data_IF_826911348287
#
_entry.id   IF_826911348287
#
_cell.length_a   1.000
_cell.length_b   1.000
_cell.length_c   1.000
_cell.angle_alpha   90.00
_cell.angle_beta   90.00
_cell.angle_gamma   90.00
#
_symmetry.space_group_name_H-M   'P 1'
#
loop_
_entity.id
_entity.type
_entity.pdbx_description
1 polymer ?
#
# COMPACT_ATOMS: atom_id res chain seq x y z
N UNK A 1 3.02 2.19 32.01
CA UNK A 1 2.04 2.00 31.37
C UNK A 1 1.65 2.45 29.99
N UNK A 2 1.96 4.59 30.67
CA UNK A 2 1.26 5.39 30.17
C UNK A 2 1.72 5.51 28.87
N UNK A 3 2.88 5.19 28.26
CA UNK A 3 3.28 5.31 26.86
C UNK A 3 2.70 4.18 25.66
N UNK A 4 2.41 2.96 26.25
CA UNK A 4 1.39 2.49 25.16
C UNK A 4 0.42 2.77 24.96
N UNK A 5 -0.62 3.62 25.80
CA UNK A 5 -2.38 3.94 26.37
C UNK A 5 -1.97 5.07 25.25
N UNK A 6 -0.81 5.85 25.50
CA UNK A 6 -0.68 6.98 24.97
C UNK A 6 -0.43 7.12 22.92
N UNK A 7 0.52 6.02 22.40
CA UNK A 7 0.56 5.40 21.60
C UNK A 7 -0.71 4.99 20.45
N UNK A 8 -1.26 4.41 21.65
CA UNK A 8 -2.69 3.36 20.66
C UNK A 8 -3.38 4.88 20.65
N UNK A 9 -3.90 5.85 21.17
CA UNK A 9 -4.88 6.94 21.01
C UNK A 9 -4.02 7.66 20.43
N UNK A 10 -2.91 8.19 19.56
CA UNK A 10 -2.39 8.49 19.05
C UNK A 10 -2.70 8.27 17.27
N UNK A 11 -2.20 6.65 17.26
CA UNK A 11 -2.94 5.95 16.28
C UNK A 11 -3.91 5.95 15.84
N UNK A 12 -4.91 5.67 16.85
CA UNK A 12 -6.14 6.25 15.83
C UNK A 12 -6.75 7.86 15.89
N UNK A 13 -6.21 8.20 16.49
CA UNK A 13 -6.40 9.64 15.97
C UNK A 13 -5.55 10.14 14.71
N UNK A 14 -4.71 9.68 14.67
CA UNK A 14 -4.12 9.90 13.17
C UNK A 14 -4.60 9.25 11.88
N UNK A 15 -5.23 7.49 12.08
CA UNK A 15 -6.06 7.22 10.97
C UNK A 15 -7.48 8.12 10.82
N UNK A 16 -8.28 7.99 11.82
CA UNK A 16 -9.07 9.13 11.78
C UNK A 16 -8.64 10.22 10.67
N UNK A 17 -7.89 11.29 11.29
CA UNK A 17 -7.17 12.35 10.52
C UNK A 17 -7.08 11.99 8.92
N UNK A 18 -6.44 11.07 8.64
CA UNK A 18 -6.19 10.38 7.14
C UNK A 18 -7.04 10.17 6.95
N UNK A 19 -8.21 9.14 7.16
CA UNK A 19 -9.59 8.91 6.30
C UNK A 19 -10.34 10.29 6.36
N UNK A 20 -10.22 11.45 7.28
CA UNK A 20 -11.17 12.77 7.02
C UNK A 20 -10.44 13.06 5.73
N UNK A 21 -9.29 13.29 5.67
CA UNK A 21 -7.85 13.64 4.65
C UNK A 21 -8.64 13.28 3.01
N UNK A 22 -9.15 11.90 3.22
CA UNK A 22 -9.01 11.70 1.45
C UNK A 22 -10.43 11.22 1.49
N UNK A 23 -11.52 11.58 2.72
CA UNK A 23 -13.41 11.17 2.28
C UNK A 23 -13.88 12.17 0.81
N UNK A 24 -14.13 11.78 0.15
CA UNK A 24 -14.62 12.33 -0.99
C UNK A 24 -13.38 13.11 -1.53
N UNK A 25 -12.29 12.77 -1.64
CA UNK A 25 -11.12 13.39 -2.52
C UNK A 25 -10.55 12.25 -3.00
N UNK A 26 -9.97 12.01 -3.92
CA UNK A 26 -9.41 11.80 -4.98
C UNK A 26 -7.92 11.57 -4.83
N UNK A 27 -7.25 10.16 -4.15
CA UNK A 27 -5.94 10.67 -4.04
C UNK A 27 -4.62 11.46 -5.16
N UNK A 28 -5.46 11.23 -6.54
CA UNK A 28 -4.29 11.77 -7.17
C UNK A 28 -4.37 13.44 -7.37
N UNK A 29 -5.28 14.02 -6.45
CA UNK A 29 -5.55 15.30 -6.50
C UNK A 29 -4.40 15.55 -5.46
N UNK A 30 -3.58 15.02 -4.26
CA UNK A 30 -2.64 15.02 -3.88
C UNK A 30 -1.85 14.56 -3.77
N UNK A 31 -1.52 13.36 -4.66
CA UNK A 31 -0.58 12.27 -4.91
C UNK A 31 -0.54 12.34 -6.18
N UNK A 32 -0.46 12.89 -7.53
CA UNK A 32 -0.56 12.81 -8.49
C UNK A 32 -0.24 11.67 -9.40
N UNK A 33 0.94 10.65 -8.88
CA UNK A 33 1.26 9.17 -9.26
C UNK A 33 0.33 8.24 -8.30
N UNK A 34 -0.83 8.66 -7.81
CA UNK A 34 -1.76 7.48 -6.78
C UNK A 34 -3.03 7.45 -6.98
N UNK A 35 -3.33 6.65 -7.97
CA UNK A 35 -4.66 6.58 -8.36
C UNK A 35 -5.28 5.32 -7.60
N UNK A 36 -5.79 5.36 -6.46
CA UNK A 36 -6.32 4.57 -5.23
C UNK A 36 -7.29 5.16 -4.61
N UNK A 37 -8.31 4.43 -4.15
CA UNK A 37 -9.18 5.22 -2.95
C UNK A 37 -8.43 4.95 -1.84
N UNK A 38 -8.78 5.34 -0.87
CA UNK A 38 -8.82 5.17 0.68
C UNK A 38 -9.84 5.29 1.57
N UNK A 39 -10.22 3.59 2.21
CA UNK A 39 -10.92 3.90 2.96
C UNK A 39 -10.84 2.89 4.18
N UNK A 40 -11.60 2.43 5.24
CA UNK A 40 -11.49 2.27 6.49
C UNK A 40 -11.47 0.72 6.58
N UNK A 41 -11.38 -0.12 7.35
CA UNK A 41 -11.62 -1.19 7.69
C UNK A 41 -11.66 -1.53 8.81
N UNK A 42 -12.59 -2.12 10.09
CA UNK A 42 -12.65 -2.32 11.55
C UNK A 42 -11.59 -3.61 11.78
N UNK A 43 -11.39 -3.30 12.90
CA UNK A 43 -10.38 -4.25 13.71
C UNK A 43 -10.46 -3.28 15.51
N UNK A 44 -10.14 -4.83 16.58
CA UNK A 44 -9.76 -4.22 18.15
C UNK A 44 -9.17 -3.05 17.84
N UNK A 45 -8.23 -2.80 17.70
CA UNK A 45 -7.48 -1.86 17.66
C UNK A 45 -7.80 -0.08 16.87
N UNK A 46 -8.99 -0.34 16.47
CA UNK A 46 -9.97 0.99 15.81
C UNK A 46 -10.16 0.53 14.24
N UNK A 47 -10.03 1.92 13.47
CA UNK A 47 -10.39 1.87 12.30
C UNK A 47 -8.98 1.92 11.64
N UNK A 48 -8.26 1.17 10.35
CA UNK A 48 -7.02 1.16 9.94
C UNK A 48 -7.26 1.58 8.28
N UNK A 49 -6.40 2.43 8.00
CA UNK A 49 -6.51 2.55 6.63
C UNK A 49 -6.18 1.77 5.50
N UNK A 50 -7.26 1.74 4.47
CA UNK A 50 -6.47 0.86 3.40
C UNK A 50 -6.84 1.33 1.71
N UNK A 51 -5.69 0.92 1.27
CA UNK A 51 -5.60 1.71 -0.23
C UNK A 51 -6.76 0.30 -0.56
N UNK A 52 -7.45 0.50 -2.09
CA UNK A 52 -8.06 0.04 -2.83
C UNK A 52 -7.43 0.71 -4.12
N UNK A 53 -7.05 -0.15 -4.69
CA UNK A 53 -5.99 0.12 -6.15
C UNK A 53 -7.00 -0.90 -7.00
N UNK A 54 -7.25 -0.17 -8.52
CA UNK A 54 -8.05 -1.40 -9.44
C UNK A 54 -6.88 -1.49 -10.52
N UNK A 55 -5.64 -1.38 -10.13
CA UNK A 55 -4.25 -2.22 -10.80
C UNK A 55 -4.19 -1.16 -12.35
N UNK A 56 -4.36 0.22 -11.85
CA UNK A 56 -4.08 0.87 -13.23
C UNK A 56 -2.08 1.35 -12.98
N UNK A 57 -1.81 0.81 -14.40
CA UNK A 57 -0.19 0.58 -14.43
C UNK A 57 0.32 2.05 -14.14
N UNK A 58 1.49 1.86 -13.83
CA UNK A 58 2.49 3.66 -13.01
C UNK A 58 2.21 4.03 -12.23
N UNK A 59 0.90 3.33 -11.46
CA UNK A 59 0.74 3.62 -9.93
C UNK A 59 2.33 3.70 -9.20
N UNK A 60 2.00 4.49 -8.31
CA UNK A 60 2.93 4.49 -7.21
C UNK A 60 3.06 3.20 -6.25
N UNK A 61 4.65 2.36 -6.56
CA UNK A 61 4.71 1.40 -5.40
C UNK A 61 4.08 1.06 -4.15
N UNK A 62 3.63 2.42 -3.40
CA UNK A 62 3.00 2.43 -2.09
C UNK A 62 1.33 1.52 -2.06
N UNK A 63 1.11 1.61 -3.27
CA UNK A 63 -0.38 1.18 -3.78
C UNK A 63 -0.71 0.09 -4.64
N UNK A 64 0.59 -0.21 -5.65
CA UNK A 64 0.53 -0.94 -6.72
C UNK A 64 1.49 -2.08 -6.73
N UNK A 65 1.45 -3.46 -6.18
CA UNK A 65 1.78 -4.62 -6.03
C UNK A 65 2.80 -4.78 -7.71
N UNK A 66 1.82 -4.55 -8.86
CA UNK A 66 3.24 -4.43 -10.22
C UNK A 66 3.96 -3.77 -9.81
N UNK A 67 3.83 -2.08 -9.65
CA UNK A 67 4.86 -1.54 -10.00
C UNK A 67 6.04 -1.87 -9.05
N UNK A 68 5.38 -2.01 -7.67
CA UNK A 68 6.55 -2.70 -6.12
C UNK A 68 7.34 -4.00 -6.82
N UNK A 69 6.80 -4.78 -7.34
CA UNK A 69 8.01 -6.29 -7.69
C UNK A 69 8.25 -6.30 -9.17
N UNK A 70 7.52 -5.51 -10.20
CA UNK A 70 8.47 -4.87 -11.75
C UNK A 70 9.11 -4.10 -12.01
N UNK A 71 7.79 -2.67 -11.96
CA UNK A 71 8.67 -1.23 -12.50
C UNK A 71 9.57 -0.46 -11.75
N UNK A 72 9.32 -0.51 -10.25
CA UNK A 72 10.05 -0.52 -8.97
C UNK A 72 11.51 -1.27 -9.07
N UNK A 73 11.14 -2.17 -8.70
CA UNK A 73 12.37 -3.42 -8.54
C UNK A 73 13.26 -3.37 -9.57
N UNK A 74 12.64 -3.19 -10.99
CA UNK A 74 14.06 -3.05 -12.06
C UNK A 74 14.23 -1.89 -12.02
N UNK A 75 14.31 -0.66 -11.44
CA UNK A 75 14.67 0.56 -11.35
C UNK A 75 15.80 0.43 -10.61
N UNK A 76 15.83 -0.32 -9.26
CA UNK A 76 16.45 -0.58 -8.75
C UNK A 76 17.68 -1.13 -8.65
N UNK A 77 17.17 -2.66 -9.39
CA UNK A 77 18.05 -3.69 -9.63
C UNK A 77 19.18 -2.89 -10.49
N UNK A 78 19.19 -2.07 -11.46
CA UNK A 78 19.35 -1.31 -12.22
C UNK A 78 20.13 -0.16 -11.97
N UNK A 79 20.08 0.18 -10.76
CA UNK A 79 20.64 1.21 -9.86
C UNK A 79 21.99 0.56 -9.03
N UNK A 80 21.90 -0.46 -8.15
CA UNK A 80 22.38 -1.46 -7.61
C UNK A 80 23.37 -2.38 -8.44
N UNK A 81 23.02 -2.89 -9.21
CA UNK A 81 24.25 -3.67 -10.24
C UNK A 81 24.90 -2.93 -11.35
N UNK A 82 26.23 -3.99 -11.22
CA UNK A 82 27.23 -3.14 -12.35
C UNK A 82 26.71 -2.78 -13.54
N UNK A 83 27.21 -1.46 -14.17
CA UNK A 83 26.57 -1.27 -15.71
C UNK A 83 26.53 -2.02 -16.56
N UNK A 84 27.36 -3.23 -16.54
CA UNK A 84 27.44 -4.52 -18.00
C UNK A 84 25.86 -5.23 -17.23
N UNK A 85 25.59 -5.52 -16.30
CA UNK A 85 24.03 -6.20 -15.47
C UNK A 85 22.96 -5.74 -15.56
N UNK A 86 23.13 -4.43 -15.27
CA UNK A 86 22.09 -2.96 -15.27
C UNK A 86 20.91 -3.13 -16.30
N UNK A 87 21.37 -3.20 -17.49
CA UNK A 87 20.35 -3.05 -18.82
C UNK A 87 19.43 -4.80 -18.89
N UNK A 88 20.42 -6.03 -18.71
CA UNK A 88 19.94 -7.15 -18.84
C UNK A 88 18.93 -7.72 -17.84
N UNK A 89 19.04 -6.84 -15.67
CA UNK A 89 18.62 -7.23 -14.96
C UNK A 89 17.04 -6.43 -15.15
N UNK A 90 17.30 -5.00 -15.23
CA UNK A 90 16.52 -4.07 -15.59
C UNK A 90 14.84 -4.89 -16.87
N UNK A 91 14.88 -5.64 -17.88
CA UNK A 91 14.54 -6.10 -18.67
C UNK A 91 14.54 -7.16 -18.29
N UNK A 92 14.96 -8.75 -17.86
CA UNK A 92 14.24 -9.71 -17.06
C UNK A 92 13.25 -9.15 -16.25
N UNK A 93 13.23 -7.98 -15.12
CA UNK A 93 12.38 -7.77 -13.95
C UNK A 93 11.22 -7.37 -14.93
N UNK A 94 11.45 -6.08 -15.39
CA UNK A 94 10.08 -5.39 -16.08
C UNK A 94 9.33 -6.33 -17.42
N UNK A 95 9.62 -7.28 -17.13
CA UNK A 95 9.60 -8.82 -17.85
C UNK A 95 7.96 -9.38 -17.67
N UNK A 96 8.63 -9.43 -16.25
CA UNK A 96 7.37 -10.01 -15.69
C UNK A 96 6.19 -9.01 -15.03
N UNK A 97 5.97 -7.88 -15.44
CA UNK A 97 4.93 -6.65 -15.27
C UNK A 97 3.37 -6.87 -15.76
N UNK A 98 3.85 -7.34 -17.24
CA UNK A 98 2.57 -7.64 -18.07
C UNK A 98 2.02 -9.03 -17.19
N UNK A 99 2.52 -10.00 -16.92
CA UNK A 99 2.15 -11.03 -16.44
C UNK A 99 1.55 -10.88 -15.03
N UNK A 100 1.97 -10.13 -14.07
CA UNK A 100 1.01 -9.42 -12.81
C UNK A 100 0.16 -8.49 -13.17
N UNK A 101 -0.07 -7.76 -13.84
CA UNK A 101 -1.26 -7.68 -15.08
C UNK A 101 -2.39 -8.22 -15.03
N UNK A 102 -2.01 -9.46 -15.95
CA UNK A 102 -2.77 -10.06 -16.29
C UNK A 102 -3.24 -11.01 -15.17
N UNK A 103 -2.89 -11.13 -14.32
CA UNK A 103 -3.45 -12.44 -12.83
C UNK A 103 -4.03 -11.30 -12.28
N UNK A 104 -4.37 -10.13 -12.68
CA UNK A 104 -4.79 -9.12 -11.49
C UNK A 104 -3.91 -8.87 -10.75
N UNK A 105 -2.67 -9.73 -10.26
CA UNK A 105 -2.34 -8.82 -8.74
C UNK A 105 -2.44 -7.42 -8.63
N UNK A 106 -2.37 -6.56 -9.25
CA UNK A 106 -2.41 -4.79 -9.27
C UNK A 106 -3.67 -4.57 -8.96
N UNK A 107 -4.67 -5.30 -8.75
CA UNK A 107 -6.11 -5.35 -8.11
C UNK A 107 -6.00 -5.90 -6.62
N UNK A 108 -5.90 -4.90 -5.51
CA UNK A 108 -5.58 -5.06 -4.45
C UNK A 108 -6.02 -4.09 -3.13
N UNK A 109 -6.23 -5.06 -2.62
CA UNK A 109 -6.44 -4.11 -0.89
C UNK A 109 -5.44 -4.09 -0.30
N UNK A 110 -4.54 -3.17 0.28
CA UNK A 110 -3.48 -3.06 1.17
C UNK A 110 -3.68 -2.50 2.47
N UNK A 111 -4.36 -2.98 3.07
CA UNK A 111 -4.35 -2.98 4.58
C UNK A 111 -3.15 -2.81 5.52
N UNK A 112 -3.87 -1.43 6.37
CA UNK A 112 -2.63 -0.84 7.19
C UNK A 112 -1.89 0.35 6.10
N UNK A 113 -2.26 0.85 5.46
CA UNK A 113 -1.78 1.19 4.10
C UNK A 113 -1.60 2.72 4.24
N UNK A 114 -0.77 3.74 4.94
CA UNK A 114 -1.02 5.20 4.69
C UNK A 114 -0.14 6.01 3.65
N UNK A 115 -0.28 4.81 2.66
CA UNK A 115 0.64 5.80 1.22
C UNK A 115 2.00 6.00 1.37
N UNK A 116 2.64 5.25 2.30
CA UNK A 116 3.66 5.80 2.90
C UNK A 116 4.74 4.36 2.63
N UNK A 117 5.73 4.40 2.71
CA UNK A 117 7.05 3.37 2.44
C UNK A 117 7.17 2.56 3.71
N UNK A 118 6.63 3.20 4.88
CA UNK A 118 6.56 2.67 6.51
C UNK A 118 5.23 3.15 7.04
N UNK A 119 4.75 2.04 7.39
CA UNK A 119 3.11 2.16 8.32
C UNK A 119 3.56 2.55 9.51
N UNK A 120 2.35 3.07 9.99
CA UNK A 120 2.09 3.08 11.10
C UNK A 120 1.84 1.78 11.58
N UNK A 121 2.10 1.49 12.89
CA UNK A 121 1.38 0.15 13.59
C UNK A 121 0.40 0.26 14.56
N UNK A 122 -0.92 -0.47 14.94
CA UNK A 122 -1.24 -0.51 16.54
C UNK A 122 -0.63 -1.62 16.85
N UNK A 123 -1.17 -2.01 18.47
CA UNK A 123 -0.73 -3.05 19.22
C UNK A 123 -1.29 -4.18 18.51
N UNK A 124 -0.03 -5.08 17.90
CA UNK A 124 -0.78 -6.10 16.89
C UNK A 124 -1.90 -7.01 17.76
N UNK A 125 -1.55 -7.35 18.87
CA UNK A 125 -2.58 -8.13 19.62
C UNK A 125 -4.07 -7.71 19.63
N UNK A 126 -4.40 -6.58 19.48
CA UNK A 126 -5.90 -6.18 18.85
C UNK A 126 -6.50 -6.30 17.33
N UNK A 127 -5.82 -7.12 16.77
CA UNK A 127 -5.99 -6.84 14.92
C UNK A 127 -6.18 -8.67 14.79
N UNK A 128 -7.21 -8.74 14.24
CA UNK A 128 -7.32 -10.05 14.03
C UNK A 128 -7.46 -10.13 12.08
N UNK A 129 -6.24 -10.73 11.94
CA UNK A 129 -5.98 -10.79 10.57
C UNK A 129 -6.97 -11.74 9.25
N UNK A 130 -7.85 -12.41 10.23
CA UNK A 130 -8.68 -13.19 9.81
C UNK A 130 -10.26 -12.38 9.32
N UNK A 131 -11.08 -11.64 10.25
CA UNK A 131 -11.51 -10.42 10.15
C UNK A 131 -11.36 -9.18 9.14
N UNK A 132 -10.10 -8.96 9.09
CA UNK A 132 -9.58 -8.14 7.72
C UNK A 132 -9.89 -8.65 6.70
N UNK A 133 -9.13 -9.96 6.77
CA UNK A 133 -8.84 -10.55 4.97
C UNK A 133 -10.27 -10.41 4.45
N UNK A 134 -11.45 -10.79 5.60
CA UNK A 134 -12.90 -11.26 5.22
C UNK A 134 -13.12 -9.45 4.70
N UNK A 135 -13.08 -8.68 5.23
CA UNK A 135 -13.90 -7.20 4.88
C UNK A 135 -13.13 -6.59 3.46
N UNK A 136 -11.84 -7.15 3.40
CA UNK A 136 -11.18 -6.59 2.65
C UNK A 136 -11.53 -7.72 1.14
N UNK A 137 -12.01 -8.39 1.35
CA UNK A 137 -12.22 -9.30 0.17
C UNK A 137 -13.69 -9.00 -0.38
N UNK A 138 -14.24 -8.55 0.54
CA UNK A 138 -15.86 -7.45 0.31
C UNK A 138 -15.47 -6.15 -0.61
N UNK A 139 -14.26 -5.37 -1.11
CA UNK A 139 -14.31 -4.64 -1.92
C UNK A 139 -13.50 -4.86 -3.34
#
# INVERSE_FOLDING_TARGET
>A
MNGAAEGHARFVASARAFATLHAGVPVQSLVSNVHARVETLDSGAGELPVSVHDGRAGDAWVCSPRTTYADYAAEEGGRHLPDWAAPLARRVIASHGPLLQWSGLDKAVSINNWLLSTNLYPALAQVDPAALLRQASAR
#
